data_IF_196190221407
#
_entry.id   IF_196190221407
#
_cell.length_a   1.000
_cell.length_b   1.000
_cell.length_c   1.000
_cell.angle_alpha   90.00
_cell.angle_beta   90.00
_cell.angle_gamma   90.00
#
_symmetry.space_group_name_H-M   'P 1'
#
loop_
_entity.id
_entity.type
_entity.pdbx_description
1 polymer ?
#
# COMPACT_ATOMS: atom_id res chain seq x y z
N UNK A 1 -24.96 7.28 -12.02
CA UNK A 1 -23.83 6.33 -11.59
C UNK A 1 -22.45 7.05 -10.36
N UNK A 2 -22.64 6.25 -9.38
CA UNK A 2 -22.09 7.30 -8.37
C UNK A 2 -20.69 6.78 -7.95
N UNK A 3 -19.98 7.82 -8.21
CA UNK A 3 -18.29 7.72 -8.68
C UNK A 3 -17.75 7.75 -7.17
N UNK A 4 -18.30 6.97 -6.17
CA UNK A 4 -17.71 6.42 -4.78
C UNK A 4 -16.35 5.70 -4.74
N UNK A 5 -15.80 6.63 -4.40
CA UNK A 5 -14.32 5.56 -3.57
C UNK A 5 -15.16 4.90 -2.28
N UNK A 6 -15.09 3.59 -2.65
CA UNK A 6 -15.63 2.84 -1.34
C UNK A 6 -14.28 2.52 -0.37
N UNK A 7 -13.92 2.97 0.53
CA UNK A 7 -12.76 2.36 1.34
C UNK A 7 -12.80 1.08 2.11
N UNK A 8 -14.53 0.10 1.77
CA UNK A 8 -14.93 -0.21 2.04
C UNK A 8 -14.88 -1.79 1.52
N UNK A 9 -14.32 -1.68 -0.61
CA UNK A 9 -13.87 -2.50 -1.55
C UNK A 9 -12.62 -1.98 -1.95
N UNK A 10 -11.53 -1.89 -1.78
CA UNK A 10 -10.33 -1.29 -2.04
C UNK A 10 -10.19 -1.79 -3.58
N UNK A 11 -10.33 -3.00 -4.03
CA UNK A 11 -10.54 -3.46 -5.28
C UNK A 11 -12.00 -3.41 -6.43
N UNK A 12 -12.52 -2.48 -5.35
CA UNK A 12 -14.26 -1.67 -6.53
C UNK A 12 -13.15 -0.68 -6.91
N UNK A 13 -13.25 -1.14 -8.53
CA UNK A 13 -13.56 -0.15 -9.95
C UNK A 13 -13.23 1.11 -9.88
N UNK A 14 -11.51 1.28 -9.39
CA UNK A 14 -11.58 3.12 -9.63
C UNK A 14 -11.80 3.43 -11.21
N UNK A 15 -12.88 3.82 -11.74
CA UNK A 15 -13.06 3.78 -13.52
C UNK A 15 -12.82 5.03 -13.95
N UNK A 16 -12.11 5.71 -13.11
CA UNK A 16 -11.49 7.23 -12.92
C UNK A 16 -10.51 7.19 -13.20
N UNK A 17 -9.62 6.44 -12.05
CA UNK A 17 -8.22 6.29 -12.24
C UNK A 17 -7.47 5.71 -13.22
N UNK A 18 -6.97 6.47 -13.84
CA UNK A 18 -5.46 5.76 -15.20
C UNK A 18 -4.72 4.88 -14.52
N UNK A 19 -4.04 3.87 -15.05
CA UNK A 19 -2.71 3.32 -15.01
C UNK A 19 -1.61 4.19 -15.02
N UNK A 20 -1.11 4.11 -13.34
CA UNK A 20 0.17 4.98 -13.33
C UNK A 20 -0.27 6.44 -12.46
N UNK A 21 -1.77 6.18 -11.94
CA UNK A 21 -2.43 6.97 -11.31
C UNK A 21 -3.06 6.79 -9.38
N UNK A 22 -2.89 7.58 -9.04
CA UNK A 22 -3.08 7.80 -7.68
C UNK A 22 -4.49 8.33 -7.57
N UNK A 23 -5.59 7.78 -6.76
CA UNK A 23 -7.04 8.38 -6.23
C UNK A 23 -6.55 9.33 -5.56
N UNK A 24 -7.04 10.78 -5.92
CA UNK A 24 -7.12 12.29 -4.73
C UNK A 24 -7.58 11.85 -4.00
N UNK A 25 -8.53 10.64 -3.08
CA UNK A 25 -9.39 10.96 -2.83
C UNK A 25 -8.97 9.97 -1.20
N UNK A 26 -9.13 8.54 -2.19
CA UNK A 26 -8.37 7.40 -0.86
C UNK A 26 -7.10 6.96 -0.89
N UNK A 27 -6.31 7.60 -2.04
CA UNK A 27 -4.77 7.45 -2.07
C UNK A 27 -4.93 6.15 -2.77
N UNK A 28 -5.52 5.64 -3.06
CA UNK A 28 -5.25 3.84 -3.95
C UNK A 28 -4.67 4.25 -4.95
N UNK A 29 -3.90 3.38 -5.31
CA UNK A 29 -2.92 3.83 -7.16
C UNK A 29 -3.24 2.80 -7.99
N UNK A 30 -2.69 3.14 -8.71
CA UNK A 30 -3.86 1.76 -10.11
C UNK A 30 -2.66 0.93 -10.02
N UNK A 31 -2.85 -0.07 -10.46
CA UNK A 31 -1.63 -0.80 -11.46
C UNK A 31 -0.92 -0.73 -12.94
N UNK A 32 0.21 -0.64 -12.78
CA UNK A 32 1.15 -0.03 -13.96
C UNK A 32 2.46 0.58 -13.08
N UNK A 33 3.40 0.66 -13.63
CA UNK A 33 4.45 0.91 -13.50
C UNK A 33 5.15 0.91 -11.98
N UNK A 34 4.91 2.66 -11.61
CA UNK A 34 4.38 3.30 -10.45
C UNK A 34 3.62 2.57 -9.35
N UNK A 35 2.30 2.60 -9.72
CA UNK A 35 1.66 0.99 -8.74
C UNK A 35 2.17 -0.20 -8.51
N UNK A 36 2.73 -0.39 -9.29
CA UNK A 36 3.68 -1.83 -9.51
C UNK A 36 4.96 -1.90 -8.30
N UNK A 37 5.59 -0.48 -8.59
CA UNK A 37 6.65 -0.36 -8.23
C UNK A 37 6.50 0.58 -6.27
N UNK A 38 4.87 0.85 -6.54
CA UNK A 38 4.84 1.03 -4.77
C UNK A 38 4.18 -0.27 -3.81
N UNK A 39 3.77 -1.22 -5.17
CA UNK A 39 3.61 -2.85 -4.33
C UNK A 39 4.78 -3.50 -3.85
N UNK A 40 5.51 -3.29 -4.48
CA UNK A 40 6.90 -4.07 -4.46
C UNK A 40 7.80 -2.94 -3.14
N UNK A 41 7.38 -1.80 -3.31
CA UNK A 41 8.09 -1.13 -1.76
C UNK A 41 7.19 -1.49 -0.46
N UNK A 42 6.23 -1.67 -0.74
CA UNK A 42 5.17 -1.91 0.72
C UNK A 42 5.71 -3.65 0.72
N UNK A 43 5.64 -4.42 -0.15
CA UNK A 43 6.08 -5.73 0.47
C UNK A 43 7.43 -5.81 0.76
N UNK A 44 8.35 -5.29 0.75
CA UNK A 44 9.74 -4.97 0.86
C UNK A 44 9.33 -4.29 1.96
N UNK A 45 9.14 -3.34 2.85
CA UNK A 45 8.47 -2.99 4.02
C UNK A 45 7.86 -3.94 4.87
N UNK A 46 7.20 -4.48 4.41
CA UNK A 46 6.41 -5.20 5.67
C UNK A 46 7.52 -6.54 5.19
N UNK A 47 8.56 -7.26 4.45
CA UNK A 47 9.04 -8.00 5.32
C UNK A 47 10.22 -7.38 5.99
N UNK A 48 10.53 -6.34 5.78
CA UNK A 48 11.57 -5.75 7.05
C UNK A 48 10.89 -5.10 8.35
N UNK A 49 9.89 -5.16 8.74
CA UNK A 49 9.12 -5.02 9.45
C UNK A 49 9.12 -6.16 10.50
N UNK A 50 8.45 -7.33 9.76
CA UNK A 50 8.43 -8.86 9.96
C UNK A 50 9.93 -9.04 10.68
N UNK A 51 10.89 -8.80 9.92
CA UNK A 51 12.64 -9.05 10.19
C UNK A 51 12.24 -8.08 11.74
N UNK A 52 12.39 -7.59 11.41
CA UNK A 52 12.67 -6.72 12.61
C UNK A 52 11.84 -6.90 13.81
N UNK A 53 10.72 -7.33 13.72
CA UNK A 53 9.80 -8.00 15.37
C UNK A 53 10.29 -9.32 15.55
N UNK A 54 11.31 -9.76 14.28
CA UNK A 54 11.89 -11.10 14.49
C UNK A 54 13.36 -11.29 15.55
N UNK A 55 13.70 -10.41 15.17
CA UNK A 55 15.37 -9.85 15.79
C UNK A 55 14.72 -9.41 17.15
N UNK A 56 13.42 -9.05 17.57
CA UNK A 56 13.69 -8.45 18.87
C UNK A 56 13.87 -7.41 19.83
N UNK A 57 13.67 -5.97 18.67
CA UNK A 57 14.02 -4.78 19.45
C UNK A 57 14.04 -4.58 20.66
N UNK A 58 13.04 -4.89 21.45
CA UNK A 58 12.89 -5.18 22.52
C UNK A 58 13.92 -5.56 23.72
N UNK A 59 14.87 -6.30 23.12
CA UNK A 59 16.40 -6.76 23.78
C UNK A 59 16.80 -5.86 23.63
N UNK A 60 17.21 -4.72 22.33
CA UNK A 60 18.22 -3.96 22.20
C UNK A 60 18.12 -2.64 22.93
N UNK A 61 16.80 -2.40 23.63
CA UNK A 61 16.35 -1.43 24.37
C UNK A 61 16.68 -1.23 25.85
N UNK A 62 16.72 -2.70 26.03
CA UNK A 62 16.65 -3.38 28.14
C UNK A 62 18.59 -3.73 28.03
N UNK A 63 19.43 -3.57 27.15
CA UNK A 63 20.74 -3.18 27.97
C UNK A 63 21.57 -2.32 27.63
#
# INVERSE_FOLDING_TARGET
MSLECSTERPWGIHGVVRNDESCARCGWTAPGPKGDALADARAAAEEAIASAAAVGWDQALAA
#
